data_IF_469273372767
#
_entry.id   IF_469273372767
#
_cell.length_a   1.000
_cell.length_b   1.000
_cell.length_c   1.000
_cell.angle_alpha   90.00
_cell.angle_beta   90.00
_cell.angle_gamma   90.00
#
_symmetry.space_group_name_H-M   'P 1'
#
loop_
_entity.id
_entity.type
_entity.pdbx_description
1 polymer ?
#
# COMPACT_ATOMS: atom_id res chain seq x y z
N UNK A 1 -21.85 17.95 8.30
CA UNK A 1 -20.54 18.17 8.59
C UNK A 1 -19.35 18.83 8.23
N UNK A 2 -18.56 19.52 9.01
CA UNK A 2 -17.24 20.65 8.20
C UNK A 2 -16.35 19.98 7.67
N UNK A 3 -16.01 19.97 6.54
CA UNK A 3 -14.91 20.30 6.02
C UNK A 3 -13.92 21.06 6.18
N UNK A 4 -12.58 21.01 6.19
CA UNK A 4 -11.71 21.50 6.09
C UNK A 4 -10.21 20.64 5.59
N UNK A 5 -8.90 21.41 4.96
CA UNK A 5 -8.02 20.72 4.77
C UNK A 5 -7.34 20.64 5.81
N UNK A 6 -6.79 19.48 6.21
CA UNK A 6 -6.08 18.72 7.52
C UNK A 6 -5.13 17.75 6.92
N UNK A 7 -4.57 17.58 7.66
CA UNK A 7 -2.98 16.84 7.14
C UNK A 7 -2.67 16.01 8.89
N UNK A 8 -2.54 14.79 8.64
CA UNK A 8 -1.73 14.18 10.26
C UNK A 8 -0.42 14.52 10.06
N UNK A 9 0.35 14.65 11.07
CA UNK A 9 2.17 15.10 11.32
C UNK A 9 3.11 14.22 11.33
N UNK A 10 3.11 13.87 9.97
CA UNK A 10 4.64 12.93 9.61
C UNK A 10 4.99 12.77 8.39
N UNK A 11 6.02 12.49 8.30
CA UNK A 11 6.50 12.23 7.05
C UNK A 11 6.08 11.22 6.14
N UNK A 12 5.54 11.35 4.85
CA UNK A 12 4.90 10.69 3.84
C UNK A 12 5.98 9.33 3.35
N UNK A 13 7.14 9.86 3.25
CA UNK A 13 8.00 8.88 2.64
C UNK A 13 8.88 8.33 3.92
N UNK A 14 9.27 8.90 4.79
CA UNK A 14 9.80 7.91 6.08
C UNK A 14 8.56 6.70 6.11
N UNK A 15 6.86 7.12 6.13
CA UNK A 15 6.08 6.24 5.90
C UNK A 15 5.87 5.27 4.95
N UNK A 16 6.34 5.47 3.62
CA UNK A 16 6.66 4.44 2.99
C UNK A 16 7.92 3.57 3.05
N UNK A 17 9.11 4.22 2.99
CA UNK A 17 9.82 3.54 3.50
C UNK A 17 10.04 2.63 4.26
N UNK A 18 8.86 2.91 5.89
CA UNK A 18 8.75 1.67 7.13
C UNK A 18 7.99 0.59 6.12
N UNK A 19 7.01 0.71 5.66
CA UNK A 19 5.87 0.01 4.92
C UNK A 19 6.30 -1.32 4.34
N UNK A 20 7.72 -0.54 3.72
CA UNK A 20 8.44 -1.25 2.49
C UNK A 20 9.26 -2.19 2.93
N UNK A 21 9.74 -1.58 3.85
CA UNK A 21 10.55 -2.28 4.93
C UNK A 21 10.41 -3.31 5.54
N UNK A 22 9.21 -3.36 6.12
CA UNK A 22 8.71 -3.96 6.88
C UNK A 22 7.86 -5.36 5.67
N UNK A 23 7.54 -5.12 4.76
CA UNK A 23 6.77 -5.97 3.76
C UNK A 23 8.00 -6.74 3.20
N UNK A 24 8.87 -6.43 2.96
CA UNK A 24 10.25 -6.61 2.05
C UNK A 24 10.94 -7.92 3.43
N UNK A 25 10.76 -7.66 4.53
CA UNK A 25 11.24 -8.46 5.78
C UNK A 25 10.13 -9.76 5.86
N UNK A 26 8.80 -9.55 5.76
CA UNK A 26 8.03 -10.35 5.72
C UNK A 26 7.51 -11.55 4.78
N UNK A 27 8.00 -10.62 3.49
CA UNK A 27 7.69 -11.58 2.17
C UNK A 27 9.16 -12.64 2.67
N UNK A 28 10.11 -12.39 3.15
CA UNK A 28 11.61 -12.99 3.18
C UNK A 28 11.17 -14.25 4.02
N UNK A 29 10.33 -13.68 5.57
CA UNK A 29 10.27 -15.23 6.13
C UNK A 29 9.19 -15.60 5.77
N UNK A 30 8.17 -15.76 4.82
CA UNK A 30 7.17 -16.01 4.64
C UNK A 30 7.74 -17.24 3.35
N UNK A 31 8.39 -17.07 2.49
CA UNK A 31 9.22 -17.29 1.67
C UNK A 31 10.32 -18.70 2.23
N UNK A 32 10.71 -18.24 3.41
CA UNK A 32 11.68 -18.81 4.14
C UNK A 32 10.84 -20.40 4.80
N UNK A 33 9.96 -19.54 5.55
CA UNK A 33 8.56 -20.77 5.88
C UNK A 33 8.00 -22.09 4.88
N UNK A 34 7.59 -21.16 3.64
CA UNK A 34 7.13 -22.04 2.63
C UNK A 34 8.38 -22.87 2.17
N UNK A 35 9.45 -22.87 2.24
CA UNK A 35 10.76 -23.65 2.18
C UNK A 35 10.74 -24.86 2.94
N UNK A 36 10.97 -24.21 3.78
CA UNK A 36 10.71 -25.15 5.28
C UNK A 36 9.86 -26.29 5.46
N UNK A 37 8.29 -25.73 5.61
CA UNK A 37 7.79 -26.19 5.65
C UNK A 37 6.73 -27.26 4.73
N UNK A 38 6.98 -26.37 3.60
CA UNK A 38 6.50 -27.10 2.49
C UNK A 38 6.99 -27.69 1.23
N UNK A 39 8.68 -27.68 1.22
CA UNK A 39 9.46 -27.85 0.42
C UNK A 39 9.22 -27.56 -1.09
N UNK A 40 8.84 -25.57 -0.66
CA UNK A 40 8.58 -25.18 -2.11
C UNK A 40 10.57 -24.91 -2.09
N UNK A 41 10.23 -24.17 -3.86
CA UNK A 41 11.78 -23.90 -4.51
C UNK A 41 11.83 -22.72 -4.93
N UNK A 42 13.12 -22.14 -5.01
CA UNK A 42 12.98 -20.63 -6.02
C UNK A 42 12.09 -20.62 -7.16
N UNK A 43 11.66 -21.75 -7.51
CA UNK A 43 10.84 -21.36 -8.82
C UNK A 43 9.53 -21.67 -8.63
N UNK A 44 9.06 -21.69 -7.69
CA UNK A 44 7.83 -21.49 -7.35
C UNK A 44 7.45 -20.23 -6.91
N UNK A 45 8.10 -19.47 -7.02
CA UNK A 45 7.84 -17.98 -6.32
C UNK A 45 8.25 -17.32 -7.59
N UNK A 46 7.26 -15.52 -7.80
CA UNK A 46 7.50 -15.03 -8.93
C UNK A 46 8.43 -14.31 -8.73
N UNK A 47 8.71 -13.69 -9.79
CA UNK A 47 10.40 -13.18 -10.10
C UNK A 47 10.58 -11.67 -9.23
N UNK A 48 9.44 -10.79 -9.25
CA UNK A 48 9.40 -9.78 -8.43
C UNK A 48 9.37 -10.06 -6.61
N UNK A 49 8.32 -11.39 -6.25
CA UNK A 49 8.21 -12.03 -5.10
C UNK A 49 9.79 -12.53 -4.48
N UNK A 50 10.35 -12.88 -5.25
CA UNK A 50 12.24 -13.17 -5.08
C UNK A 50 12.76 -12.25 -4.85
N UNK A 51 12.68 -10.65 -5.40
CA UNK A 51 13.62 -10.00 -5.43
C UNK A 51 13.11 -9.27 -4.36
N UNK A 52 11.90 -8.85 -3.88
CA UNK A 52 11.38 -8.38 -2.14
C UNK A 52 12.24 -9.37 -1.28
N UNK A 53 12.01 -10.95 -1.51
CA UNK A 53 12.78 -11.95 -0.33
C UNK A 53 13.72 -11.45 -0.41
N UNK A 54 14.37 -11.37 -1.64
CA UNK A 54 16.09 -11.36 -1.11
C UNK A 54 16.64 -9.81 -0.65
N UNK A 55 15.55 -8.80 -1.55
CA UNK A 55 15.95 -7.49 -0.29
C UNK A 55 15.56 -7.35 1.30
N UNK A 56 14.73 -8.25 2.04
CA UNK A 56 14.18 -8.72 3.15
C UNK A 56 15.60 -9.08 3.69
N UNK A 57 16.07 -10.38 3.05
CA UNK A 57 17.14 -11.18 3.61
C UNK A 57 18.88 -10.31 3.81
N UNK A 58 18.86 -9.51 2.91
CA UNK A 58 19.51 -7.96 3.12
C UNK A 58 19.65 -7.31 3.77
N UNK A 59 18.44 -6.92 4.29
CA UNK A 59 18.10 -5.70 5.10
C UNK A 59 19.25 -6.25 6.31
N UNK A 60 19.69 -5.15 7.01
CA UNK A 60 20.23 -5.17 8.18
C UNK A 60 19.04 -5.48 9.29
N UNK A 61 19.49 -6.31 10.61
CA UNK A 61 17.91 -6.45 11.32
C UNK A 61 17.54 -5.10 12.46
N UNK A 62 18.75 -4.20 12.52
CA UNK A 62 18.86 -3.18 13.18
C UNK A 62 18.08 -2.15 12.44
N UNK A 63 18.02 -2.38 10.87
CA UNK A 63 17.13 -1.73 10.09
C UNK A 63 15.92 -2.22 10.24
N UNK A 64 15.34 -3.10 10.22
CA UNK A 64 14.12 -3.82 10.68
C UNK A 64 13.09 -3.38 11.77
N UNK A 65 14.12 -3.21 12.51
CA UNK A 65 14.29 -3.13 14.41
C UNK A 65 13.48 -1.36 14.32
N UNK A 66 14.44 -0.81 13.62
CA UNK A 66 14.20 0.90 13.76
C UNK A 66 12.55 1.23 13.40
N UNK A 67 12.66 0.33 11.68
CA UNK A 67 11.35 0.94 11.43
C UNK A 67 10.19 0.24 11.96
N UNK A 68 10.27 -0.89 12.29
CA UNK A 68 9.02 -1.32 13.34
C UNK A 68 8.81 -0.30 14.46
N UNK A 69 9.95 0.22 15.16
CA UNK A 69 9.94 0.87 15.91
C UNK A 69 9.26 2.21 15.81
N UNK A 70 9.45 2.96 14.57
CA UNK A 70 8.88 4.26 13.56
C UNK A 70 7.40 4.03 13.52
N UNK A 71 6.75 2.89 13.13
CA UNK A 71 5.50 2.83 13.29
C UNK A 71 4.96 3.81 14.89
N UNK A 72 5.20 3.48 15.73
CA UNK A 72 4.50 3.63 16.80
C UNK A 72 4.83 5.47 16.38
N UNK A 73 5.60 6.31 15.96
CA UNK A 73 5.08 7.49 15.81
C UNK A 73 4.15 7.94 14.69
N UNK A 74 4.13 6.94 13.71
CA UNK A 74 2.98 6.99 12.88
C UNK A 74 1.64 7.18 13.27
N UNK A 75 1.41 6.12 14.44
CA UNK A 75 0.09 5.55 15.23
C UNK A 75 -0.04 6.99 16.17
N UNK A 76 0.82 7.56 17.12
CA UNK A 76 1.17 8.75 17.69
C UNK A 76 0.55 9.99 16.83
N UNK A 77 1.31 10.09 16.01
CA UNK A 77 0.83 11.23 15.03
C UNK A 77 -0.82 11.00 14.48
N UNK A 78 -1.20 10.07 13.88
CA UNK A 78 -2.19 9.72 13.60
C UNK A 78 -3.54 9.76 14.70
N UNK A 79 -3.26 9.14 16.05
CA UNK A 79 -3.97 9.87 17.25
C UNK A 79 -4.38 11.04 17.59
N UNK A 80 -3.25 11.82 17.36
CA UNK A 80 -3.14 13.34 17.42
C UNK A 80 -4.11 14.55 16.76
N UNK A 81 -3.88 13.86 15.39
CA UNK A 81 -4.94 14.42 14.30
C UNK A 81 -6.13 13.90 14.63
N UNK A 82 -6.63 12.66 15.08
CA UNK A 82 -7.78 12.45 15.27
C UNK A 82 -8.38 12.97 17.01
N UNK A 83 -7.59 13.52 17.83
CA UNK A 83 -7.80 14.48 18.90
C UNK A 83 -8.49 15.70 18.75
N UNK A 84 -8.75 15.95 17.12
CA UNK A 84 -9.10 17.09 16.65
C UNK A 84 -9.62 16.80 15.51
N UNK A 85 -10.40 15.69 15.02
CA UNK A 85 -10.86 15.09 13.99
C UNK A 85 -11.68 13.94 13.98
N UNK A 86 -12.16 13.84 13.20
CA UNK A 86 -13.26 12.49 13.98
C UNK A 86 -12.84 11.83 12.05
N UNK A 87 -12.59 11.93 10.96
CA UNK A 87 -12.39 11.04 9.86
C UNK A 87 -11.10 12.30 9.30
N UNK A 88 -10.78 11.14 8.43
CA UNK A 88 -9.53 11.50 7.95
C UNK A 88 -10.26 11.27 6.42
N UNK A 89 -10.26 12.52 5.52
CA UNK A 89 -10.75 12.38 4.05
C UNK A 89 -9.39 11.79 2.89
N UNK A 90 -9.70 11.33 2.18
CA UNK A 90 -8.39 11.32 0.90
C UNK A 90 -9.32 10.47 -0.20
N UNK A 91 -8.18 10.43 -1.20
CA UNK A 91 -8.67 9.64 -2.63
C UNK A 91 -7.99 8.23 -2.06
N UNK A 92 -8.82 7.88 -2.44
CA UNK A 92 -8.14 5.84 -2.26
C UNK A 92 -7.19 5.90 -3.04
N UNK A 93 -6.96 6.21 -4.24
CA UNK A 93 -5.76 5.79 -5.04
C UNK A 93 -5.33 7.69 -5.18
N UNK A 94 -4.17 6.51 -6.06
CA UNK A 94 -3.22 8.31 -6.57
C UNK A 94 -3.35 8.43 -7.69
N UNK A 95 -3.65 7.52 -8.44
CA UNK A 95 -3.90 7.37 -9.76
C UNK A 95 -5.41 6.22 -10.21
N UNK A 96 -5.46 6.26 -11.07
CA UNK A 96 -6.60 5.96 -12.05
C UNK A 96 -6.57 4.19 -12.09
N UNK A 97 -7.24 3.66 -12.83
CA UNK A 97 -7.48 2.03 -12.94
C UNK A 97 -6.13 1.95 -13.88
N UNK A 98 -5.35 1.20 -13.73
CA UNK A 98 -4.25 0.66 -14.67
C UNK A 98 -4.76 0.08 -15.83
N UNK A 99 -4.07 0.20 -17.01
CA UNK A 99 -4.39 -0.66 -18.22
C UNK A 99 -3.91 -2.16 -17.64
N UNK A 100 -4.34 -3.18 -18.54
CA UNK A 100 -3.78 -4.70 -18.69
C UNK A 100 -2.70 -4.37 -19.17
N UNK A 101 -1.19 -5.10 -18.66
CA UNK A 101 -0.22 -5.10 -18.60
C UNK A 101 0.51 -3.92 -18.30
N UNK A 102 -0.03 -2.89 -17.62
CA UNK A 102 0.65 -1.45 -17.66
C UNK A 102 1.61 -1.75 -16.94
N UNK A 103 1.56 -2.23 -15.50
CA UNK A 103 2.83 -2.55 -14.01
C UNK A 103 3.12 -3.90 -14.40
N UNK A 104 3.34 -4.67 -15.21
CA UNK A 104 4.05 -5.51 -15.91
C UNK A 104 5.41 -4.95 -15.90
N UNK A 105 6.78 -5.17 -14.84
CA UNK A 105 7.91 -5.48 -15.16
C UNK A 105 8.78 -5.25 -16.64
N UNK A 106 9.13 -3.86 -17.24
CA UNK A 106 9.56 -4.39 -18.73
C UNK A 106 10.85 -5.48 -18.60
N UNK A 107 10.71 -6.37 -20.09
CA UNK A 107 11.80 -7.16 -20.20
C UNK A 107 13.46 -7.35 -19.69
N UNK A 108 13.47 -5.81 -20.02
CA UNK A 108 14.92 -5.68 -19.93
C UNK A 108 15.38 -5.72 -18.30
N UNK A 109 14.23 -4.97 -17.30
CA UNK A 109 14.32 -4.94 -15.76
C UNK A 109 13.95 -6.25 -15.22
N UNK A 110 13.36 -7.39 -16.08
CA UNK A 110 13.19 -8.45 -15.40
C UNK A 110 14.51 -9.65 -16.04
N UNK A 111 15.76 -8.91 -17.02
CA UNK A 111 16.70 -9.63 -17.11
C UNK A 111 17.57 -8.77 -16.24
N UNK A 112 17.80 -7.59 -15.63
CA UNK A 112 18.66 -7.26 -14.37
C UNK A 112 17.91 -7.66 -13.25
N UNK A 113 16.92 -8.06 -12.64
CA UNK A 113 16.83 -8.80 -11.76
C UNK A 113 17.09 -10.27 -11.00
N UNK A 114 16.98 -11.10 -12.70
CA UNK A 114 17.63 -12.43 -12.82
C UNK A 114 19.08 -12.39 -12.47
N UNK A 115 19.74 -11.15 -12.92
CA UNK A 115 20.84 -11.15 -12.64
C UNK A 115 21.56 -11.17 -11.18
N UNK A 116 20.43 -9.81 -10.76
CA UNK A 116 20.74 -9.72 -9.22
C UNK A 116 20.60 -10.66 -8.51
N UNK A 117 19.57 -11.54 -8.62
CA UNK A 117 18.99 -12.64 -8.13
C UNK A 117 20.29 -13.71 -8.14
N UNK A 118 20.95 -14.26 -9.16
CA UNK A 118 22.01 -14.94 -9.45
C UNK A 118 23.18 -14.55 -8.62
N UNK A 119 23.49 -13.45 -8.62
CA UNK A 119 24.79 -12.83 -7.33
C UNK A 119 24.37 -11.75 -6.51
N UNK A 120 22.95 -12.44 -5.79
CA UNK A 120 22.79 -12.23 -4.42
C UNK A 120 23.22 -10.73 -3.84
N UNK A 121 22.75 -9.94 -4.92
CA UNK A 121 23.42 -8.64 -4.75
C UNK A 121 22.57 -7.35 -4.42
N UNK A 122 21.93 -8.34 -2.91
CA UNK A 122 20.70 -7.10 -2.37
C UNK A 122 21.47 -6.13 -1.85
N UNK A 123 22.55 -6.79 -1.03
CA UNK A 123 23.19 -5.44 0.02
C UNK A 123 23.68 -4.08 -1.21
N UNK A 124 24.20 -4.44 -2.71
CA UNK A 124 24.40 -3.49 -3.56
C UNK A 124 23.25 -2.40 -3.37
N UNK A 125 21.84 -3.03 -3.55
CA UNK A 125 20.90 -2.41 -4.51
C UNK A 125 20.00 -1.12 -2.66
N UNK A 126 20.50 -1.94 -1.72
CA UNK A 126 20.34 -1.03 -0.39
C UNK A 126 21.27 0.20 -0.51
N UNK A 127 22.33 -0.32 -1.14
CA UNK A 127 22.96 1.11 -1.09
C UNK A 127 23.17 2.23 -1.97
N UNK A 128 22.57 1.88 -3.36
CA UNK A 128 22.62 2.38 -4.54
C UNK A 128 21.37 3.53 -4.30
N UNK A 129 20.32 3.49 -3.23
CA UNK A 129 18.89 4.27 -3.20
C UNK A 129 17.85 3.54 -4.20
N UNK A 130 18.10 2.62 -4.53
CA UNK A 130 17.12 1.77 -6.01
C UNK A 130 15.81 1.47 -5.02
N UNK A 131 16.26 1.28 -3.63
CA UNK A 131 14.86 0.92 -3.07
C UNK A 131 14.25 1.72 -2.44
N UNK A 132 14.30 3.01 -2.08
CA UNK A 132 13.85 4.57 -2.32
C UNK A 132 12.84 4.64 -3.79
N UNK A 133 13.44 4.44 -5.06
CA UNK A 133 12.66 4.90 -5.75
C UNK A 133 11.91 3.65 -6.29
N UNK A 134 12.32 2.15 -5.98
CA UNK A 134 11.05 1.56 -5.76
C UNK A 134 10.05 1.50 -5.51
N UNK A 135 10.18 2.06 -3.43
CA UNK A 135 9.30 2.53 -2.82
C UNK A 135 8.12 3.61 -3.78
N UNK A 136 9.09 4.65 -4.30
CA UNK A 136 7.87 5.82 -4.76
C UNK A 136 7.05 5.28 -5.98
N UNK A 137 7.92 4.09 -6.26
CA UNK A 137 7.41 4.22 -7.87
C UNK A 137 5.94 2.91 -7.54
N UNK A 138 5.91 1.88 -6.52
CA UNK A 138 5.39 0.74 -6.03
C UNK A 138 3.87 1.48 -5.56
N UNK A 139 4.27 2.82 -4.52
CA UNK A 139 2.89 3.35 -3.38
C UNK A 139 2.74 4.56 -4.88
N UNK A 140 3.13 4.79 -5.36
CA UNK A 140 2.77 5.91 -6.14
C UNK A 140 0.84 5.99 -6.53
N UNK A 141 0.61 4.91 -7.01
CA UNK A 141 -0.45 4.24 -6.85
C UNK A 141 -1.98 4.11 -5.89
N UNK A 142 -1.40 3.83 -5.04
CA UNK A 142 -2.15 3.50 -3.89
C UNK A 142 -1.71 4.41 -2.30
N UNK A 143 -1.38 5.75 -2.60
CA UNK A 143 -0.10 6.56 -1.70
C UNK A 143 -1.00 6.67 -0.27
N UNK A 144 -2.27 6.50 0.04
CA UNK A 144 -2.87 6.52 1.24
C UNK A 144 -3.31 5.91 1.94
N UNK A 145 -3.10 4.43 1.82
CA UNK A 145 -3.89 3.27 2.17
C UNK A 145 -2.97 2.51 2.80
N UNK A 146 -1.42 2.96 2.96
CA UNK A 146 -0.62 2.08 4.20
C UNK A 146 -0.95 2.78 5.62
N UNK A 147 -1.02 4.14 5.70
CA UNK A 147 -1.03 4.49 6.81
C UNK A 147 -2.03 3.80 7.71
N UNK A 148 -3.49 3.31 7.07
CA UNK A 148 -4.34 2.52 8.18
C UNK A 148 -3.85 1.34 8.07
N UNK A 149 -3.24 0.03 7.28
CA UNK A 149 -2.47 -0.55 7.25
C UNK A 149 -1.11 -0.92 7.98
N UNK A 150 -0.56 0.42 8.67
CA UNK A 150 0.35 0.64 9.89
C UNK A 150 -0.28 0.60 11.13
N UNK A 151 -1.18 1.53 11.02
CA UNK A 151 -1.80 1.87 12.51
C UNK A 151 -3.05 1.43 13.18
N UNK A 152 -3.34 0.30 11.77
CA UNK A 152 -4.98 -0.46 12.06
C UNK A 152 -6.17 0.01 12.45
N UNK A 153 -6.01 1.72 12.10
CA UNK A 153 -6.95 2.13 11.89
C UNK A 153 -8.38 1.97 10.95
N UNK A 154 -9.66 2.04 10.85
CA UNK A 154 -10.26 1.45 10.37
C UNK A 154 -10.52 2.28 9.04
N UNK A 155 -10.36 2.20 7.81
CA UNK A 155 -10.86 3.12 6.81
C UNK A 155 -11.41 2.23 5.42
N UNK A 156 -12.18 3.16 4.91
CA UNK A 156 -13.33 2.62 3.82
C UNK A 156 -13.11 3.53 2.31
N UNK A 157 -13.00 2.57 1.92
CA UNK A 157 -13.19 3.22 0.38
C UNK A 157 -14.44 2.82 -0.48
N UNK A 158 -15.39 4.48 -0.75
CA UNK A 158 -16.68 4.36 -1.41
C UNK A 158 -16.67 5.10 -3.02
N UNK A 159 -17.38 4.75 -4.03
CA UNK A 159 -17.31 4.99 -5.32
C UNK A 159 -18.05 5.84 -5.33
N UNK A 160 -17.33 7.39 -4.97
CA UNK A 160 -18.33 8.61 -5.45
C UNK A 160 -18.07 9.38 -6.67
N UNK A 161 -17.01 9.21 -7.40
CA UNK A 161 -17.10 10.03 -8.34
C UNK A 161 -16.59 8.75 -9.47
N UNK A 162 -16.89 8.82 -10.67
CA UNK A 162 -16.59 8.28 -11.86
C UNK A 162 -15.97 9.05 -13.12
N UNK A 163 -15.00 8.61 -14.01
CA UNK A 163 -14.36 9.42 -14.91
C UNK A 163 -15.16 9.71 -16.23
N UNK A 164 -15.21 11.28 -16.98
CA UNK A 164 -15.83 10.74 -18.32
C UNK A 164 -15.85 9.72 -19.20
N UNK A 165 -14.65 9.12 -19.17
CA UNK A 165 -14.41 7.71 -19.22
C UNK A 165 -15.03 6.46 -19.32
N UNK A 166 -16.00 6.45 -17.98
CA UNK A 166 -16.28 4.93 -17.14
C UNK A 166 -15.50 4.63 -16.32
N UNK A 167 -14.64 4.95 -15.68
CA UNK A 167 -13.82 4.78 -14.73
C UNK A 167 -13.83 5.20 -13.15
N UNK A 168 -14.28 4.17 -12.20
CA UNK A 168 -14.34 4.70 -10.65
C UNK A 168 -13.30 4.92 -9.74
N UNK A 169 -13.68 5.99 -9.13
CA UNK A 169 -12.43 6.47 -8.34
C UNK A 169 -13.42 6.65 -7.11
N UNK A 170 -12.28 5.46 -6.50
CA UNK A 170 -12.85 6.02 -4.61
C UNK A 170 -12.41 6.81 -4.29
N UNK A 171 -12.54 7.11 -3.20
CA UNK A 171 -12.72 8.08 -2.18
C UNK A 171 -12.57 7.17 -0.74
N UNK A 172 -11.16 7.37 0.15
CA UNK A 172 -11.31 6.95 1.28
C UNK A 172 -11.46 7.66 2.35
N UNK A 173 -11.90 7.27 3.46
CA UNK A 173 -12.06 7.98 4.83
C UNK A 173 -11.68 6.83 5.79
N UNK A 174 -10.63 7.68 6.82
CA UNK A 174 -10.02 6.59 7.89
C UNK A 174 -10.43 7.20 8.98
N UNK A 175 -11.14 6.60 10.33
CA UNK A 175 -11.54 6.90 11.23
C UNK A 175 -10.71 6.27 12.35
N UNK A 176 -10.54 6.97 13.97
CA UNK A 176 -9.66 6.60 14.88
C UNK A 176 -10.26 5.13 15.09
N UNK A 177 -9.61 4.56 15.85
CA UNK A 177 -9.60 2.99 16.01
C UNK A 177 -11.12 2.82 16.91
N UNK A 178 -11.87 1.59 16.27
CA UNK A 178 -13.06 1.65 16.65
C UNK A 178 -14.35 2.32 16.45
N UNK A 179 -14.03 3.02 15.17
CA UNK A 179 -15.23 4.02 14.37
C UNK A 179 -16.01 3.24 13.02
N UNK A 180 -15.25 2.10 13.78
CA UNK A 180 -15.64 0.84 12.23
C UNK A 180 -17.36 1.37 11.95
N UNK A 181 -18.37 1.67 13.18
CA UNK A 181 -19.66 2.30 13.11
C UNK A 181 -19.88 3.31 12.08
N UNK A 182 -19.16 4.38 12.34
CA UNK A 182 -19.54 5.72 11.75
C UNK A 182 -19.16 5.43 10.33
N UNK A 183 -18.01 4.59 10.12
CA UNK A 183 -17.72 4.57 8.54
C UNK A 183 -19.09 4.00 8.18
N UNK A 184 -19.33 2.94 8.66
CA UNK A 184 -19.91 2.09 7.78
C UNK A 184 -21.74 3.27 7.44
N UNK A 185 -21.99 4.12 9.14
CA UNK A 185 -23.18 4.74 8.56
C UNK A 185 -22.91 5.66 7.91
N UNK A 186 -21.83 6.19 7.70
CA UNK A 186 -21.01 7.40 6.66
C UNK A 186 -21.26 6.62 5.44
N UNK A 187 -21.17 5.38 5.24
CA UNK A 187 -21.26 4.74 3.93
C UNK A 187 -22.92 4.66 3.60
N UNK A 188 -23.60 4.40 4.42
CA UNK A 188 -24.87 4.12 3.90
C UNK A 188 -25.78 5.67 3.78
N UNK A 189 -25.22 6.71 4.07
CA UNK A 189 -25.54 7.84 3.83
C UNK A 189 -25.14 8.24 2.75
N UNK A 190 -23.87 7.88 2.31
CA UNK A 190 -23.10 8.51 0.96
C UNK A 190 -23.80 7.77 -0.26
N UNK A 191 -24.08 6.46 -0.14
CA UNK A 191 -24.63 5.73 -0.89
C UNK A 191 -26.17 6.19 -1.40
N UNK A 192 -26.87 6.28 -0.33
CA UNK A 192 -28.39 6.65 -0.58
C UNK A 192 -28.82 8.13 -1.53
N UNK A 193 -27.08 8.98 -0.77
CA UNK A 193 -26.99 10.44 -1.60
C UNK A 193 -26.59 10.42 -3.10
N UNK A 194 -25.87 9.38 -3.38
CA UNK A 194 -25.16 9.59 -4.30
C UNK A 194 -25.05 7.25 -4.98
N UNK A 195 -26.38 7.24 -4.99
CA UNK A 195 -26.06 5.91 -5.47
C UNK A 195 -25.20 5.72 -6.66
N UNK A 196 -24.22 4.38 -6.64
CA UNK A 196 -22.90 3.94 -7.32
C UNK A 196 -23.60 2.32 -8.54
N UNK A 197 -24.19 1.87 -7.75
CA UNK A 197 -24.43 0.68 -8.22
C UNK A 197 -24.52 1.03 -9.72
N UNK A 198 -25.93 1.28 -10.77
CA UNK A 198 -26.21 0.93 -11.69
C UNK A 198 -24.94 1.72 -12.75
N UNK A 199 -23.93 2.01 -12.28
CA UNK A 199 -22.39 2.10 -13.20
C UNK A 199 -21.63 0.90 -13.34
N UNK A 200 -21.69 0.05 -12.46
CA UNK A 200 -21.40 -1.44 -11.86
C UNK A 200 -22.19 -2.06 -13.11
N UNK A 201 -23.57 -2.06 -13.35
CA UNK A 201 -24.00 -2.76 -14.06
C UNK A 201 -23.91 -2.81 -15.02
N UNK A 202 -23.57 -1.35 -15.59
CA UNK A 202 -22.83 -0.90 -16.90
C UNK A 202 -21.66 -1.47 -17.32
N UNK A 203 -20.66 -1.71 -16.43
CA UNK A 203 -19.29 -2.34 -16.91
C UNK A 203 -19.75 -4.08 -16.96
N UNK A 204 -20.04 -4.51 -16.79
CA UNK A 204 -20.89 -6.07 -16.31
C UNK A 204 -21.61 -6.37 -17.62
N UNK A 205 -22.42 -5.19 -18.01
CA UNK A 205 -22.85 -5.67 -19.82
C UNK A 205 -21.86 -5.20 -20.65
N UNK A 206 -21.02 -4.81 -20.37
CA UNK A 206 -19.91 -4.34 -21.64
C UNK A 206 -19.01 -5.14 -21.87
N UNK A 207 -18.72 -6.54 -21.22
CA UNK A 207 -17.93 -7.68 -21.47
C UNK A 207 -18.57 -9.01 -21.61
#
# INVERSE_FOLDING_TARGET
HKVEYAAPEFDGMALARCYLGLYFGEVSALMAKAKEQFGATDSDFELDTRLIGMLGETMPLSDYVRRRQQWNEFARALGAFFGSYELYLSPTTGQLPAAIGELETPAHLKFAARLMLKFKAGKLVHRSGQVDQMALESLARTPFTQLANLTGTPAMSVPLHWTAEGLPVGVQFGGPHGAEATLLQLAGQLEEANPWFSNYEKLEDAF
#
